data_IF_617656562139
#
_entry.id   IF_617656562139
#
_cell.length_a   1.000
_cell.length_b   1.000
_cell.length_c   1.000
_cell.angle_alpha   90.00
_cell.angle_beta   90.00
_cell.angle_gamma   90.00
#
_symmetry.space_group_name_H-M   'P 1'
#
loop_
_entity.id
_entity.type
_entity.pdbx_description
1 polymer ?
#
# COMPACT_ATOMS: atom_id res chain seq x y z
N UNK A 1 -6.78 -69.47 9.16
CA UNK A 1 -7.79 -68.51 8.73
C UNK A 1 -7.33 -67.12 8.32
N UNK A 2 -6.60 -67.09 7.33
CA UNK A 2 -7.39 -66.06 6.16
C UNK A 2 -7.54 -64.60 6.46
N UNK A 3 -6.31 -63.74 6.20
CA UNK A 3 -6.79 -62.53 5.42
C UNK A 3 -7.19 -61.19 5.37
N UNK A 4 -6.74 -60.39 5.03
CA UNK A 4 -7.91 -59.11 4.50
C UNK A 4 -8.19 -57.77 5.94
N UNK A 5 -8.16 -56.90 6.24
CA UNK A 5 -7.88 -55.40 4.74
C UNK A 5 -7.79 -53.96 5.19
N UNK A 6 -6.83 -53.78 5.64
CA UNK A 6 -6.58 -51.95 5.41
C UNK A 6 -8.00 -51.06 5.61
N UNK A 7 -8.07 -50.43 6.68
CA UNK A 7 -8.53 -48.36 5.85
C UNK A 7 -7.75 -47.93 6.76
N UNK A 8 -6.57 -47.26 6.27
CA UNK A 8 -5.66 -45.78 6.66
C UNK A 8 -6.82 -44.53 6.90
N UNK A 9 -7.33 -44.56 7.79
CA UNK A 9 -7.66 -43.14 7.85
C UNK A 9 -7.14 -41.67 8.60
N UNK A 10 -5.76 -42.00 8.00
CA UNK A 10 -5.01 -41.00 8.31
C UNK A 10 -5.44 -39.15 7.68
N UNK A 11 -6.22 -39.00 8.61
CA UNK A 11 -6.68 -37.55 8.26
C UNK A 11 -5.66 -36.72 8.37
N UNK A 12 -5.11 -36.62 7.12
CA UNK A 12 -4.22 -35.56 6.64
C UNK A 12 -4.95 -34.05 6.51
N UNK A 13 -4.96 -33.56 7.49
CA UNK A 13 -5.10 -32.21 7.75
C UNK A 13 -4.53 -31.49 6.51
N UNK A 14 -4.64 -31.30 5.44
CA UNK A 14 -3.65 -30.17 4.71
C UNK A 14 -3.72 -28.72 5.53
N UNK A 15 -2.95 -28.46 6.50
CA UNK A 15 -2.70 -27.61 7.09
C UNK A 15 -2.21 -26.65 5.67
N UNK A 16 -2.81 -26.63 4.51
CA UNK A 16 -1.89 -25.35 3.65
C UNK A 16 -1.68 -24.38 4.27
N UNK A 17 -0.15 -24.33 4.98
CA UNK A 17 -0.30 -22.69 5.45
C UNK A 17 -0.12 -21.85 4.09
N UNK A 18 -1.37 -20.85 4.06
CA UNK A 18 -1.13 -20.19 3.30
C UNK A 18 0.05 -18.86 3.97
N UNK A 19 1.09 -19.25 3.56
CA UNK A 19 2.33 -17.91 4.08
C UNK A 19 1.66 -16.66 3.64
N UNK A 20 1.36 -15.85 5.22
CA UNK A 20 0.67 -14.73 4.79
C UNK A 20 1.07 -14.18 4.26
N UNK A 21 1.44 -13.20 2.97
CA UNK A 21 2.68 -12.39 2.21
C UNK A 21 2.89 -11.38 3.48
N UNK A 22 3.90 -11.17 3.97
CA UNK A 22 4.06 -10.49 4.98
C UNK A 22 4.40 -8.35 4.41
N UNK A 23 3.93 -9.01 3.28
CA UNK A 23 4.21 -7.30 2.37
C UNK A 23 3.40 -7.47 1.03
N UNK A 24 2.87 -6.16 0.49
CA UNK A 24 2.87 -6.19 -0.83
C UNK A 24 1.31 -7.12 -1.57
N UNK A 25 0.18 -6.66 -0.65
CA UNK A 25 -0.67 -7.49 -1.40
C UNK A 25 -1.69 -6.45 -1.88
N UNK A 26 -2.02 -6.83 -3.00
CA UNK A 26 -3.26 -6.06 -3.67
C UNK A 26 -4.63 -6.03 -3.53
N UNK A 27 -5.19 -7.53 -3.53
CA UNK A 27 -6.01 -8.31 -3.20
C UNK A 27 -6.27 -7.85 -1.98
N UNK A 28 -5.56 -8.00 -0.48
CA UNK A 28 -5.85 -7.52 0.44
C UNK A 28 -5.98 -5.97 0.75
N UNK A 29 -5.11 -5.11 -0.02
CA UNK A 29 -5.21 -3.45 0.15
C UNK A 29 -6.72 -3.64 -0.52
N UNK A 30 -7.34 -4.18 -1.94
CA UNK A 30 -8.80 -3.48 -2.18
C UNK A 30 -9.96 -3.91 -1.38
N UNK A 31 -9.54 -5.21 -0.23
CA UNK A 31 -10.58 -5.96 0.35
C UNK A 31 -10.78 -4.71 1.65
N UNK A 32 -9.40 -4.39 2.00
CA UNK A 32 -9.27 -3.56 3.38
C UNK A 32 -10.12 -2.01 2.76
N UNK A 33 -11.01 -1.96 1.49
CA UNK A 33 -11.45 -0.10 1.30
C UNK A 33 -12.65 -0.19 1.80
N UNK A 34 -12.53 1.15 2.14
CA UNK A 34 -14.15 0.89 3.19
C UNK A 34 -15.29 1.52 2.74
N UNK A 35 -14.89 2.52 1.39
CA UNK A 35 -15.91 3.22 0.41
C UNK A 35 -15.50 3.17 -1.25
N UNK A 36 -16.42 3.07 -1.83
CA UNK A 36 -16.36 3.12 -3.24
C UNK A 36 -15.67 4.19 -3.74
N UNK A 37 -14.51 4.11 -4.33
CA UNK A 37 -14.00 5.30 -4.93
C UNK A 37 -14.53 6.38 -5.69
N UNK A 38 -15.84 6.66 -6.46
CA UNK A 38 -16.21 7.04 -6.93
C UNK A 38 -17.57 8.22 -6.05
N UNK A 39 -17.58 7.77 -4.68
CA UNK A 39 -18.84 8.74 -3.34
C UNK A 39 -18.63 9.92 -3.31
N UNK A 40 -16.94 10.29 -3.05
CA UNK A 40 -16.50 11.08 -2.60
C UNK A 40 -16.67 12.96 -3.42
N UNK A 41 -17.02 14.11 -3.38
CA UNK A 41 -17.18 14.86 -4.08
C UNK A 41 -15.87 15.53 -3.98
N UNK A 42 -15.18 15.86 -4.52
CA UNK A 42 -13.76 16.32 -5.26
C UNK A 42 -12.64 15.17 -5.27
N UNK A 43 -11.44 15.32 -5.74
CA UNK A 43 -10.58 14.46 -6.05
C UNK A 43 -9.48 14.84 -4.74
N UNK A 44 -8.82 13.85 -4.73
CA UNK A 44 -7.42 13.34 -3.80
C UNK A 44 -6.41 12.37 -4.38
N UNK A 45 -5.43 12.83 -3.99
CA UNK A 45 -4.07 12.31 -3.75
C UNK A 45 -4.42 10.95 -2.44
N UNK A 46 -4.17 9.62 -2.64
CA UNK A 46 -4.21 8.63 -1.73
C UNK A 46 -3.25 7.49 -1.67
N UNK A 47 -2.38 6.87 -0.57
CA UNK A 47 -1.93 5.82 -0.82
C UNK A 47 -2.85 4.35 -1.19
N UNK A 48 -2.76 4.01 -2.35
CA UNK A 48 -4.02 2.86 -2.80
C UNK A 48 -5.06 2.79 -2.70
N UNK A 49 -5.60 2.26 -1.70
CA UNK A 49 -7.07 1.80 -1.40
C UNK A 49 -6.96 2.96 0.18
N UNK A 50 -5.90 3.13 0.62
CA UNK A 50 -6.15 3.57 2.10
C UNK A 50 -6.53 5.25 2.06
N UNK A 51 -8.17 5.16 2.65
CA UNK A 51 -9.36 6.45 2.38
C UNK A 51 -8.91 7.32 3.50
N UNK A 52 -8.13 7.39 4.64
CA UNK A 52 -8.28 8.19 5.59
C UNK A 52 -6.43 8.55 5.79
N UNK A 53 -6.44 9.67 6.71
CA UNK A 53 -5.28 9.85 6.99
C UNK A 53 -4.50 9.12 8.55
N UNK A 54 -5.24 8.02 8.47
CA UNK A 54 -4.49 6.50 9.28
C UNK A 54 -4.78 5.42 8.66
N UNK A 55 -3.46 4.45 8.73
CA UNK A 55 -3.19 3.36 8.38
C UNK A 55 -2.92 2.54 9.49
N UNK A 56 -3.04 1.16 9.38
CA UNK A 56 -2.16 -0.15 10.07
C UNK A 56 -1.09 -0.24 9.35
N UNK A 57 0.05 -0.19 10.29
CA UNK A 57 1.54 -0.74 9.77
C UNK A 57 1.05 -1.86 8.19
N UNK A 58 0.20 -2.92 8.20
CA UNK A 58 -0.08 -3.81 7.21
C UNK A 58 -0.91 -3.33 6.33
N UNK A 59 -2.14 -2.27 6.41
CA UNK A 59 -2.47 -1.34 5.22
C UNK A 59 -1.84 -0.89 4.45
N UNK A 60 -0.41 -0.19 5.11
CA UNK A 60 0.34 0.35 4.34
C UNK A 60 1.25 -0.16 3.57
N UNK A 61 1.75 -1.40 4.25
CA UNK A 61 2.29 -2.30 2.87
C UNK A 61 1.72 -2.44 1.88
N UNK A 62 0.56 -2.72 1.97
CA UNK A 62 -0.15 -3.72 1.18
C UNK A 62 -0.59 -2.69 0.02
N UNK A 63 -0.99 -1.34 0.43
CA UNK A 63 -1.21 -0.39 -0.41
C UNK A 63 -0.03 0.19 -1.09
N UNK A 64 1.41 0.47 -0.36
CA UNK A 64 2.66 0.69 -1.54
C UNK A 64 2.63 -0.32 -2.21
N UNK A 65 2.57 -1.50 -2.91
CA UNK A 65 2.50 -2.25 -3.87
C UNK A 65 1.27 -1.81 -4.89
N UNK A 66 0.33 -0.82 -4.24
CA UNK A 66 -1.09 -0.58 -5.26
C UNK A 66 -0.66 0.87 -6.01
N UNK A 67 0.40 1.25 -4.86
CA UNK A 67 1.13 2.56 -5.54
C UNK A 67 -0.20 3.64 -5.20
N UNK A 68 0.72 5.30 -4.95
CA UNK A 68 -0.04 6.26 -5.37
C UNK A 68 -1.18 6.13 -6.39
N UNK A 69 -2.15 6.95 -5.86
CA UNK A 69 -3.98 6.94 -6.63
C UNK A 69 -4.38 8.26 -6.73
N UNK A 70 -5.40 8.25 -7.60
CA UNK A 70 -6.08 9.63 -7.19
C UNK A 70 -7.26 9.18 -7.05
N UNK A 71 -8.43 9.76 -6.00
CA UNK A 71 -9.62 9.36 -6.00
C UNK A 71 -10.76 10.05 -5.86
N UNK A 72 -11.88 9.56 -6.66
CA UNK A 72 -13.21 10.58 -6.70
C UNK A 72 -12.88 11.22 -8.25
N UNK A 73 -13.43 12.51 -8.29
CA UNK A 73 -14.50 13.32 -9.27
C UNK A 73 -12.99 14.05 -9.67
N UNK A 74 -11.71 13.47 -10.86
CA UNK A 74 -11.12 14.52 -11.17
C UNK A 74 -10.79 14.22 -12.67
N UNK A 75 -10.49 15.25 -13.27
CA UNK A 75 -10.38 15.84 -14.35
C UNK A 75 -9.84 14.43 -15.54
N UNK A 76 -10.74 14.03 -16.35
CA UNK A 76 -9.94 13.54 -17.49
C UNK A 76 -8.34 13.67 -17.77
N UNK A 77 -7.24 12.41 -18.23
CA UNK A 77 -5.98 12.64 -17.98
C UNK A 77 -5.11 12.95 -17.05
N UNK A 78 -5.42 13.43 -16.29
CA UNK A 78 -4.52 13.64 -15.12
C UNK A 78 -4.22 11.71 -14.19
N UNK A 79 -2.43 12.06 -14.90
CA UNK A 79 -1.81 11.21 -14.29
C UNK A 79 -0.32 11.66 -13.10
N UNK A 80 -0.50 10.84 -11.68
CA UNK A 80 0.84 10.95 -11.29
C UNK A 80 1.87 10.28 -11.82
N UNK A 81 2.90 11.42 -11.72
CA UNK A 81 4.38 10.69 -12.26
C UNK A 81 5.59 10.86 -11.92
N UNK A 82 5.65 11.45 -10.45
CA UNK A 82 6.44 10.98 -9.60
C UNK A 82 5.83 11.83 -8.34
N UNK A 83 6.58 10.80 -7.61
CA UNK A 83 6.87 11.55 -5.73
C UNK A 83 7.48 10.36 -4.85
N UNK A 84 7.81 10.99 -3.78
CA UNK A 84 8.65 10.65 -2.46
C UNK A 84 7.93 10.29 -1.65
N UNK A 85 8.38 9.15 -1.13
CA UNK A 85 7.41 8.36 0.31
C UNK A 85 8.78 8.38 1.43
N UNK A 86 8.52 9.22 2.62
CA UNK A 86 9.72 9.71 3.65
C UNK A 86 8.61 8.86 5.26
N UNK A 87 9.42 9.08 5.82
CA UNK A 87 8.67 8.68 7.15
C UNK A 87 9.36 9.02 8.73
N UNK A 88 8.97 9.25 9.28
CA UNK A 88 9.10 10.04 10.62
C UNK A 88 8.96 8.87 11.63
N UNK A 89 10.39 8.03 12.18
CA UNK A 89 9.70 7.51 13.25
C UNK A 89 9.14 8.30 14.93
N UNK A 90 8.34 7.60 15.79
CA UNK A 90 7.81 8.18 16.60
C UNK A 90 8.95 8.54 17.87
N UNK A 91 9.16 9.65 17.87
CA UNK A 91 10.17 9.85 19.13
C UNK A 91 11.91 9.57 18.47
N UNK A 92 12.18 9.67 16.72
CA UNK A 92 12.88 8.99 16.31
C UNK A 92 13.51 9.82 15.12
N UNK A 93 14.81 9.82 14.37
CA UNK A 93 14.81 10.25 12.99
C UNK A 93 13.77 10.01 12.26
N UNK A 94 14.12 11.28 11.14
CA UNK A 94 13.34 11.27 9.86
C UNK A 94 14.17 10.49 8.93
N UNK A 95 13.68 9.32 8.12
CA UNK A 95 13.97 8.87 6.96
C UNK A 95 13.58 9.56 5.66
N UNK A 96 14.90 9.58 5.12
CA UNK A 96 14.50 10.40 3.61
C UNK A 96 14.00 9.53 2.97
N UNK A 97 12.93 9.32 2.01
CA UNK A 97 12.12 8.85 0.99
C UNK A 97 12.64 7.89 0.09
N UNK A 98 11.64 7.10 -0.46
CA UNK A 98 12.34 6.39 -2.10
C UNK A 98 11.32 7.34 -2.99
N UNK A 99 12.52 8.07 -3.96
CA UNK A 99 11.72 8.87 -5.13
C UNK A 99 11.07 8.08 -5.78
N UNK A 100 10.02 7.81 -5.97
CA UNK A 100 9.54 6.95 -7.07
C UNK A 100 8.64 7.46 -8.54
N UNK A 101 9.64 7.23 -9.40
CA UNK A 101 9.49 7.99 -11.06
C UNK A 101 8.16 7.26 -12.00
N UNK A 102 8.00 7.81 -12.34
CA UNK A 102 6.79 7.23 -14.16
C UNK A 102 5.26 7.04 -12.89
N UNK A 103 4.96 7.77 -11.88
CA UNK A 103 3.80 7.54 -11.22
C UNK A 103 3.78 6.40 -10.91
N UNK A 104 4.72 5.31 -10.98
CA UNK A 104 4.11 3.55 -11.14
C UNK A 104 3.68 3.14 -9.60
N UNK A 105 3.56 1.86 -9.45
CA UNK A 105 3.97 1.14 -7.97
C UNK A 105 5.11 1.39 -7.06
N UNK A 106 5.12 1.47 -5.75
CA UNK A 106 6.60 1.21 -5.37
C UNK A 106 6.95 -0.11 -5.52
N UNK A 107 7.59 -1.01 -6.07
CA UNK A 107 8.18 -2.46 -6.36
C UNK A 107 8.26 -2.91 -4.70
N UNK A 108 8.05 -4.44 -4.38
CA UNK A 108 8.13 -4.96 -3.14
C UNK A 108 10.29 -4.64 -2.79
N UNK A 109 10.77 -5.12 -4.00
CA UNK A 109 12.43 -4.94 -4.10
C UNK A 109 12.80 -3.87 -3.20
N UNK A 110 11.96 -2.82 -4.00
CA UNK A 110 12.14 -1.28 -3.01
C UNK A 110 12.11 -1.24 -1.55
N UNK A 111 11.06 -2.07 -1.16
CA UNK A 111 10.93 -2.16 0.56
C UNK A 111 12.01 -2.10 1.04
N UNK A 112 12.45 -3.40 1.17
CA UNK A 112 13.41 -3.83 1.96
C UNK A 112 14.48 -3.33 1.80
N UNK A 113 15.11 -2.60 0.73
CA UNK A 113 16.25 -2.19 0.67
C UNK A 113 16.28 -0.55 1.27
N UNK A 114 15.27 -0.24 1.86
CA UNK A 114 15.09 1.30 1.76
C UNK A 114 14.49 1.48 3.63
N UNK A 115 14.60 0.01 4.13
CA UNK A 115 14.00 0.50 5.09
C UNK A 115 12.36 0.33 5.78
N UNK A 116 11.71 0.61 4.19
CA UNK A 116 10.38 0.88 4.80
C UNK A 116 9.74 -0.48 5.81
N UNK A 117 10.00 -1.91 5.84
CA UNK A 117 9.65 -2.19 7.13
C UNK A 117 9.85 -2.10 7.95
N UNK A 118 10.54 -0.75 8.82
CA UNK A 118 10.99 -0.49 10.05
C UNK A 118 9.96 0.40 10.46
N UNK A 119 8.37 1.22 9.70
CA UNK A 119 7.85 2.04 10.17
C UNK A 119 6.61 1.00 11.16
N UNK A 120 6.40 1.68 12.24
CA UNK A 120 5.84 1.34 12.95
C UNK A 120 4.37 2.19 13.31
N UNK A 121 3.70 1.65 14.61
CA UNK A 121 2.79 2.22 15.03
C UNK A 121 2.82 3.46 15.87
N UNK A 122 2.63 4.76 15.49
CA UNK A 122 2.89 5.82 16.03
C UNK A 122 3.62 6.71 14.73
N UNK A 123 4.24 5.98 13.81
CA UNK A 123 5.19 7.16 12.81
C UNK A 123 3.57 7.93 11.88
N UNK A 124 5.12 8.78 11.33
CA UNK A 124 4.41 9.62 10.06
C UNK A 124 5.08 9.00 9.27
N UNK A 125 4.38 8.54 7.80
CA UNK A 125 4.65 8.69 6.48
C UNK A 125 4.57 9.81 5.97
N UNK A 126 5.26 10.43 4.80
CA UNK A 126 4.96 11.80 4.36
C UNK A 126 4.83 11.37 2.65
N UNK A 127 4.28 11.32 2.03
CA UNK A 127 4.27 11.46 0.37
C UNK A 127 4.00 12.84 0.14
N UNK A 128 5.62 13.33 -0.80
CA UNK A 128 5.58 14.71 -0.85
C UNK A 128 6.31 14.70 -2.39
N UNK A 129 6.41 15.61 -2.86
CA UNK A 129 6.90 16.49 -3.99
C UNK A 129 6.43 15.60 -5.47
N UNK A 130 4.67 15.78 -5.15
CA UNK A 130 3.76 14.65 -5.56
C UNK A 130 3.74 14.99 -7.29
N UNK A 131 4.23 14.93 -7.96
CA UNK A 131 4.01 15.25 -9.63
C UNK A 131 2.99 14.84 -10.03
N UNK A 132 2.34 15.89 -11.23
CA UNK A 132 1.27 14.87 -11.95
C UNK A 132 1.09 15.71 -13.31
N UNK A 133 0.78 14.89 -14.14
CA UNK A 133 0.31 15.28 -15.22
C UNK A 133 -1.06 15.94 -15.80
N UNK A 134 -1.43 16.98 -16.10
CA UNK A 134 -2.87 17.64 -15.70
C UNK A 134 -2.99 18.08 -17.20
N UNK A 135 -3.96 17.61 -18.17
CA UNK A 135 -4.14 17.96 -19.33
C UNK A 135 -2.49 18.57 -20.25
N UNK A 136 -1.35 17.77 -19.97
CA UNK A 136 -0.44 18.30 -20.74
C UNK A 136 0.63 18.60 -20.23
N UNK A 137 0.26 19.06 -19.01
CA UNK A 137 1.02 20.19 -18.41
C UNK A 137 1.68 19.06 -16.59
N UNK A 138 2.92 19.40 -16.40
CA UNK A 138 3.59 18.80 -15.49
C UNK A 138 2.67 20.18 -14.43
N UNK A 139 2.37 19.59 -13.23
CA UNK A 139 1.52 20.36 -11.46
C UNK A 139 2.10 19.38 -10.85
N UNK A 140 2.40 20.06 -9.32
CA UNK A 140 2.78 19.76 -8.02
C UNK A 140 1.30 19.57 -7.38
N UNK A 141 1.13 18.47 -6.55
CA UNK A 141 -0.08 18.31 -5.91
C UNK A 141 0.62 18.36 -4.38
N UNK A 142 -0.34 18.54 -3.46
CA UNK A 142 -0.13 18.30 -1.94
C UNK A 142 0.46 17.29 -1.64
N UNK A 143 0.95 17.53 -0.42
CA UNK A 143 1.39 16.35 -0.44
C UNK A 143 0.54 15.48 0.67
N UNK A 144 0.76 13.98 1.35
CA UNK A 144 -0.56 13.38 2.24
C UNK A 144 0.47 13.08 3.39
N UNK A 145 -0.07 13.22 4.39
CA UNK A 145 0.71 12.79 5.27
C UNK A 145 -0.74 11.78 5.94
N UNK A 146 0.21 10.45 5.94
CA UNK A 146 -0.20 9.04 6.79
C UNK A 146 -0.20 8.87 8.39
N UNK A 147 -0.49 9.10 9.29
CA UNK A 147 -0.14 8.13 10.47
C UNK A 147 -0.44 6.71 10.79
N UNK A 148 0.14 6.04 11.14
CA UNK A 148 0.75 4.65 10.92
C UNK A 148 -0.11 4.51 13.09
N UNK A 149 -1.30 3.29 12.69
CA UNK A 149 -1.89 3.13 14.37
C UNK A 149 -1.55 1.80 14.23
#
# INVERSE_FOLDING_TARGET
MHKHIIILSTFLLLALGAAAQPYGDTARAKQASHHPEMSRPGWRVQLGYIDTLVATRQQFLDNMEVGLRLAGDYPPGVAITEYTISWLQKGGDYHTGIQVKKGGRVPVSVFKGNHVDDVKAGDRVFIEGIKAKVNGLKRTLNSVVLRII
#
